data_IF_835524680297
#
_entry.id   IF_835524680297
#
_cell.length_a   1.000
_cell.length_b   1.000
_cell.length_c   1.000
_cell.angle_alpha   90.00
_cell.angle_beta   90.00
_cell.angle_gamma   90.00
#
_symmetry.space_group_name_H-M   'P 1'
#
loop_
_entity.id
_entity.type
_entity.pdbx_description
1 polymer ?
#
# COMPACT_ATOMS: atom_id res chain seq x y z
N UNK A 1 21.36 34.02 -16.27
CA UNK A 1 20.12 33.98 -15.40
C UNK A 1 19.29 33.29 -15.91
N UNK A 2 19.43 31.47 -15.22
CA UNK A 2 18.67 30.62 -15.92
C UNK A 2 17.46 30.01 -14.51
N UNK A 3 16.57 30.17 -15.02
CA UNK A 3 15.52 29.49 -14.30
C UNK A 3 14.70 28.46 -14.29
N UNK A 4 15.06 27.80 -12.80
CA UNK A 4 14.69 26.70 -12.29
C UNK A 4 13.22 26.39 -12.90
N UNK A 5 13.18 25.35 -13.97
CA UNK A 5 12.00 25.17 -14.26
C UNK A 5 10.77 24.28 -12.88
N UNK A 6 9.74 25.34 -12.76
CA UNK A 6 8.69 24.64 -11.97
C UNK A 6 7.83 23.25 -12.23
N UNK A 7 8.93 22.30 -12.10
CA UNK A 7 8.69 20.92 -11.57
C UNK A 7 7.43 21.60 -10.49
N UNK A 8 6.03 22.18 -10.24
CA UNK A 8 5.34 21.58 -9.26
C UNK A 8 5.58 20.28 -9.27
N UNK A 9 6.33 19.35 -7.94
CA UNK A 9 6.01 18.46 -7.23
C UNK A 9 4.62 18.80 -6.88
N UNK A 10 3.75 18.23 -7.17
CA UNK A 10 2.56 17.90 -5.97
C UNK A 10 2.96 17.03 -6.09
N UNK A 11 3.49 17.39 -4.33
CA UNK A 11 3.42 15.93 -3.29
C UNK A 11 1.74 15.93 -3.32
N UNK A 12 1.83 14.17 -3.87
CA UNK A 12 0.86 13.76 -4.61
C UNK A 12 0.38 13.30 -3.63
N UNK A 13 -0.65 13.74 -3.06
CA UNK A 13 -1.37 13.30 -1.48
C UNK A 13 -1.64 11.86 -1.65
N UNK A 14 -1.10 11.26 -0.40
CA UNK A 14 -0.98 9.65 0.19
C UNK A 14 -2.19 9.61 0.37
N UNK A 15 -2.96 8.82 -0.35
CA UNK A 15 -4.42 7.98 -0.57
C UNK A 15 -4.27 7.13 0.47
N UNK A 16 -5.85 6.81 1.12
CA UNK A 16 -5.92 5.70 2.17
C UNK A 16 -6.48 4.68 1.25
N UNK A 17 -6.31 3.19 1.58
CA UNK A 17 -7.41 2.36 1.28
C UNK A 17 -7.75 1.51 1.73
N UNK A 18 -8.79 0.91 2.03
CA UNK A 18 -9.43 -0.25 2.99
C UNK A 18 -9.70 -1.56 2.57
N UNK A 19 -8.64 -2.44 3.46
CA UNK A 19 -9.03 -4.11 2.54
C UNK A 19 -9.60 -4.55 4.01
N UNK A 20 -10.64 -5.64 3.89
CA UNK A 20 -11.02 -6.28 4.60
C UNK A 20 -10.38 -7.22 5.00
N UNK A 21 -9.50 -7.60 6.09
CA UNK A 21 -9.09 -9.09 6.42
C UNK A 21 -10.07 -10.33 6.45
N UNK A 22 -10.18 -11.11 4.95
CA UNK A 22 -11.08 -11.79 5.01
C UNK A 22 -9.87 -13.28 5.02
N UNK A 23 -11.12 -14.30 5.66
CA UNK A 23 -10.16 -15.73 5.77
C UNK A 23 -9.80 -16.26 4.22
N UNK A 24 -10.86 -15.89 3.78
CA UNK A 24 -11.14 -16.17 2.28
C UNK A 24 -9.70 -15.74 0.96
N UNK A 25 -8.94 -16.91 0.46
CA UNK A 25 -7.28 -16.53 0.42
C UNK A 25 -7.43 -15.73 -0.94
N UNK A 26 -8.53 -14.69 -1.54
CA UNK A 26 -8.50 -14.71 -2.83
C UNK A 26 -7.85 -13.43 -3.24
N UNK A 27 -8.04 -12.55 -2.54
CA UNK A 27 -7.81 -11.07 -2.78
C UNK A 27 -6.41 -10.21 -2.25
N UNK A 28 -5.80 -11.25 -0.92
CA UNK A 28 -5.14 -10.93 -0.52
C UNK A 28 -3.99 -11.83 -0.31
N UNK A 29 -2.64 -11.44 0.18
CA UNK A 29 -1.43 -12.28 0.60
C UNK A 29 -0.82 -11.51 2.08
N UNK A 30 -1.02 -11.42 3.11
CA UNK A 30 -0.81 -10.82 3.90
C UNK A 30 0.46 -11.40 5.33
N UNK A 31 2.22 -11.37 4.96
CA UNK A 31 3.22 -11.98 5.13
C UNK A 31 3.63 -11.03 6.34
N UNK A 32 4.16 -10.74 7.62
CA UNK A 32 4.14 -10.00 8.69
C UNK A 32 5.93 -10.62 8.45
N UNK A 33 6.99 -9.56 8.61
CA UNK A 33 8.07 -9.66 8.68
C UNK A 33 8.20 -8.73 9.58
N UNK A 34 10.03 -8.77 10.01
CA UNK A 34 10.64 -8.11 10.96
C UNK A 34 9.44 -8.01 12.62
N UNK A 35 9.06 -8.78 13.49
CA UNK A 35 8.45 -9.17 14.34
C UNK A 35 7.22 -8.12 14.21
N UNK A 36 5.88 -8.07 12.81
CA UNK A 36 4.94 -7.31 12.85
C UNK A 36 4.93 -5.83 12.39
N UNK A 37 6.57 -5.11 11.66
CA UNK A 37 6.60 -3.63 11.22
C UNK A 37 6.54 -3.85 10.12
N UNK A 38 6.97 -4.78 9.10
CA UNK A 38 6.70 -5.17 8.35
C UNK A 38 5.60 -5.83 7.67
N UNK A 39 5.70 -5.88 6.33
CA UNK A 39 4.47 -6.94 6.11
C UNK A 39 4.35 -7.06 4.37
N UNK A 40 4.61 -8.09 3.77
CA UNK A 40 4.28 -7.79 2.00
C UNK A 40 2.57 -8.16 2.28
N UNK A 41 2.31 -7.49 1.41
CA UNK A 41 0.56 -7.68 0.56
C UNK A 41 1.01 -7.62 -0.92
N UNK A 42 -0.02 -8.99 -1.06
CA UNK A 42 -0.34 -9.27 -2.95
C UNK A 42 -1.93 -8.30 -2.75
N UNK A 43 -2.12 -8.14 -3.89
CA UNK A 43 -3.57 -8.01 -4.03
C UNK A 43 -3.85 -7.06 -5.61
N UNK A 44 -5.03 -6.77 -5.69
CA UNK A 44 -5.45 -6.79 -7.30
C UNK A 44 -6.18 -4.69 -7.23
N UNK A 45 -6.49 -4.13 -8.41
CA UNK A 45 -6.73 -3.39 -8.43
C UNK A 45 -5.41 -2.18 -8.88
N UNK A 46 -5.91 -0.96 -9.07
CA UNK A 46 -4.64 0.04 -9.71
C UNK A 46 -5.19 1.28 -8.60
N UNK A 47 -3.64 2.23 -8.67
CA UNK A 47 -3.18 3.30 -8.46
C UNK A 47 -2.70 3.60 -6.87
N UNK A 48 -2.62 2.31 -6.52
CA UNK A 48 -1.60 2.55 -5.19
C UNK A 48 -0.44 2.83 -5.14
N UNK A 49 0.27 3.94 -4.73
CA UNK A 49 1.56 3.75 -4.58
C UNK A 49 2.43 4.01 -3.47
N UNK A 50 3.75 4.48 -3.32
CA UNK A 50 4.35 4.68 -2.36
C UNK A 50 4.36 5.55 -1.36
N UNK A 51 3.89 5.36 -0.70
CA UNK A 51 3.53 6.30 0.67
C UNK A 51 1.76 6.55 1.00
N UNK A 52 1.45 5.95 0.54
CA UNK A 52 -0.25 5.31 0.33
C UNK A 52 -0.28 4.89 1.71
N UNK A 53 -1.44 4.81 2.42
CA UNK A 53 -1.60 4.15 3.50
C UNK A 53 -3.12 2.52 3.31
N UNK A 54 -2.63 1.65 3.90
CA UNK A 54 -3.52 0.23 3.77
C UNK A 54 -4.03 0.28 5.50
N UNK A 55 -5.75 0.00 5.09
CA UNK A 55 -6.14 0.01 6.23
C UNK A 55 -6.56 -1.48 6.05
N UNK A 56 -5.91 -2.39 7.04
CA UNK A 56 -6.03 -3.74 7.13
C UNK A 56 -6.85 -4.27 8.28
N UNK A 57 -8.55 -4.41 7.90
CA UNK A 57 -8.89 -4.94 9.47
C UNK A 57 -10.73 -5.60 9.33
N UNK A 58 -10.92 -5.94 10.24
CA UNK A 58 -12.34 -6.58 10.67
C UNK A 58 -13.01 -5.92 11.10
N UNK A 59 -14.37 -6.07 11.59
CA UNK A 59 -15.20 -5.30 12.17
C UNK A 59 -15.16 -5.11 13.82
N UNK A 60 -14.00 -5.35 13.96
CA UNK A 60 -13.48 -5.42 15.20
C UNK A 60 -12.47 -4.41 15.56
N UNK A 61 -11.20 -5.08 14.76
CA UNK A 61 -10.08 -4.19 14.85
C UNK A 61 -9.05 -4.07 13.16
N UNK A 62 -8.96 -2.52 13.36
CA UNK A 62 -8.44 -2.34 11.96
C UNK A 62 -6.61 -2.22 12.69
N UNK A 63 -5.59 -2.11 11.53
CA UNK A 63 -4.42 -1.82 11.55
C UNK A 63 -4.09 -1.08 10.02
N UNK A 64 -3.12 0.03 10.21
CA UNK A 64 -2.74 0.73 9.39
C UNK A 64 -1.46 1.06 8.90
N UNK A 65 -0.76 0.78 7.24
CA UNK A 65 -0.12 0.45 7.17
C UNK A 65 0.21 1.38 6.03
N UNK A 66 1.34 2.20 6.08
CA UNK A 66 1.94 2.95 4.99
C UNK A 66 3.06 1.62 4.01
N UNK A 67 2.51 2.22 2.37
CA UNK A 67 3.39 1.35 1.61
C UNK A 67 4.36 2.31 1.25
N UNK A 68 5.69 1.28 1.95
CA UNK A 68 6.97 1.49 1.41
C UNK A 68 7.34 1.32 -0.18
N UNK A 69 7.29 0.34 -0.35
CA UNK A 69 7.13 -0.28 -2.30
C UNK A 69 6.24 -1.06 -2.70
N UNK A 70 6.33 -0.71 -3.84
CA UNK A 70 5.13 -1.97 -4.33
C UNK A 70 5.66 -2.05 -5.88
N UNK A 71 4.86 -3.48 -6.35
CA UNK A 71 5.51 -3.90 -7.57
C UNK A 71 4.14 -4.39 -8.49
N UNK A 72 3.50 -3.75 -9.57
CA UNK A 72 2.99 -4.43 -10.56
C UNK A 72 3.60 -5.34 -11.51
N UNK A 73 2.72 -6.62 -11.70
CA UNK A 73 3.36 -7.41 -12.28
C UNK A 73 2.42 -8.08 -13.35
N UNK A 74 1.37 -8.11 -13.38
CA UNK A 74 0.15 -8.51 -14.76
C UNK A 74 0.04 -7.20 -15.58
N UNK A 75 -1.17 -7.61 -17.13
CA UNK A 75 -1.00 -6.92 -17.91
C UNK A 75 -2.12 -7.25 -18.34
N UNK A 76 -3.42 -6.52 -18.14
CA UNK A 76 -3.26 -5.38 -17.46
C UNK A 76 -2.79 -5.38 -16.05
N UNK A 77 -1.80 -4.05 -15.56
CA UNK A 77 -1.31 -3.84 -14.50
C UNK A 77 -2.10 -3.92 -13.13
N UNK A 78 -3.00 -4.63 -12.94
CA UNK A 78 -4.06 -4.58 -11.79
C UNK A 78 -4.00 -5.78 -10.87
N UNK A 79 -2.35 -6.69 -10.80
CA UNK A 79 -2.18 -7.57 -9.88
C UNK A 79 -0.79 -6.83 -9.12
N UNK A 80 -0.45 -6.80 -7.95
CA UNK A 80 0.12 -6.06 -7.56
C UNK A 80 1.00 -6.51 -5.81
N UNK A 81 2.34 -6.42 -5.65
CA UNK A 81 2.78 -6.67 -4.43
C UNK A 81 3.64 -5.44 -3.45
N UNK A 82 3.42 -5.08 -2.45
CA UNK A 82 3.85 -4.18 -1.75
C UNK A 82 4.46 -4.85 -0.59
N UNK A 83 5.16 -3.87 0.10
CA UNK A 83 6.07 -3.94 1.38
C UNK A 83 5.33 -2.94 1.96
N UNK A 84 5.10 -3.17 2.67
CA UNK A 84 4.24 -2.11 3.78
C UNK A 84 5.07 -2.34 4.94
N UNK A 85 4.67 -1.21 5.88
CA UNK A 85 5.33 -0.54 7.40
C UNK A 85 4.53 -0.16 8.12
N UNK A 86 4.36 -1.02 9.31
CA UNK A 86 3.14 -0.65 10.47
C UNK A 86 3.07 0.98 10.67
N UNK A 87 2.14 1.60 10.66
CA UNK A 87 1.90 2.63 11.33
C UNK A 87 1.51 2.83 12.53
N UNK A 88 2.46 3.16 13.98
CA UNK A 88 2.41 2.96 15.28
C UNK A 88 1.34 3.65 15.62
N UNK A 89 0.40 3.39 16.33
CA UNK A 89 -1.01 3.65 16.62
C UNK A 89 -0.45 4.48 18.14
#
# INVERSE_FOLDING_TARGET
>A
MLIPSLEFQLEKQSQTHYYRRSQEIHDHVFAPKSGGIMAYMTGEGKGIQPGDYLILGDDYQSQQYQVDKINYYATPPDMWIALLKQVRG
#
